data_IF_507804945718
#
_entry.id   IF_507804945718
#
_cell.length_a   1.000
_cell.length_b   1.000
_cell.length_c   1.000
_cell.angle_alpha   90.00
_cell.angle_beta   90.00
_cell.angle_gamma   90.00
#
_symmetry.space_group_name_H-M   'P 1'
#
loop_
_entity.id
_entity.type
_entity.pdbx_description
1 polymer ?
#
# COMPACT_ATOMS: atom_id res chain seq x y z
N UNK A 1 4.32 -37.62 -3.66
CA UNK A 1 3.47 -36.04 -3.04
C UNK A 1 4.22 -35.01 -4.06
N UNK A 2 3.32 -34.67 -4.85
CA UNK A 2 4.18 -33.80 -5.53
C UNK A 2 3.86 -32.46 -4.78
N UNK A 3 4.98 -31.70 -4.75
CA UNK A 3 5.85 -30.44 -4.05
C UNK A 3 5.08 -29.21 -5.15
N UNK A 4 3.77 -28.33 -4.42
CA UNK A 4 3.42 -27.21 -5.33
C UNK A 4 4.53 -26.23 -5.62
N UNK A 5 4.85 -26.45 -6.78
CA UNK A 5 5.92 -25.50 -7.52
C UNK A 5 4.82 -23.98 -8.23
N UNK A 6 5.51 -22.63 -8.03
CA UNK A 6 5.28 -21.88 -8.54
C UNK A 6 6.37 -21.04 -9.16
N UNK A 7 6.38 -20.38 -10.23
CA UNK A 7 7.71 -20.17 -11.40
C UNK A 7 6.91 -18.66 -11.78
N UNK A 8 8.42 -17.84 -11.73
CA UNK A 8 8.21 -16.62 -12.39
C UNK A 8 7.03 -15.82 -11.71
N UNK A 9 6.86 -15.72 -10.89
CA UNK A 9 5.26 -14.74 -10.11
C UNK A 9 5.99 -13.43 -10.08
N UNK A 10 5.31 -12.62 -10.32
CA UNK A 10 5.69 -11.56 -9.91
C UNK A 10 5.03 -11.12 -8.23
N UNK A 11 6.41 -10.17 -7.97
CA UNK A 11 6.39 -9.49 -6.53
C UNK A 11 6.99 -8.61 -5.88
N UNK A 12 6.72 -7.75 -5.27
CA UNK A 12 7.38 -7.32 -4.44
C UNK A 12 7.58 -7.58 -2.90
N UNK A 13 8.66 -7.63 -2.31
CA UNK A 13 9.18 -7.27 -0.92
C UNK A 13 8.39 -6.66 -0.16
N UNK A 14 7.35 -6.73 0.95
CA UNK A 14 6.66 -5.98 1.33
C UNK A 14 7.97 -5.35 2.95
N UNK A 15 8.42 -6.88 3.38
CA UNK A 15 9.20 -6.55 4.86
C UNK A 15 9.72 -8.14 4.87
N UNK A 16 11.40 -7.83 5.87
CA UNK A 16 11.91 -8.78 5.67
C UNK A 16 12.67 -9.34 7.25
N UNK A 17 12.67 -9.95 7.36
CA UNK A 17 13.31 -10.34 9.25
C UNK A 17 14.72 -11.55 9.02
N UNK A 18 15.36 -11.42 9.89
CA UNK A 18 16.64 -11.95 9.79
C UNK A 18 15.90 -14.07 10.52
N UNK A 19 16.39 -14.80 9.78
CA UNK A 19 16.09 -16.30 9.97
C UNK A 19 17.49 -17.17 9.94
N UNK A 20 17.46 -17.21 11.07
CA UNK A 20 18.86 -18.65 11.67
C UNK A 20 20.17 -17.30 10.77
N UNK A 21 21.25 -18.01 10.95
CA UNK A 21 22.31 -17.47 10.91
C UNK A 21 22.49 -16.86 9.79
N UNK A 22 22.25 -17.27 8.39
CA UNK A 22 22.21 -16.82 6.78
C UNK A 22 21.11 -17.38 5.94
N UNK A 23 19.74 -16.77 6.54
CA UNK A 23 18.66 -16.86 6.05
C UNK A 23 17.47 -15.77 6.38
N UNK A 24 16.94 -15.10 5.65
CA UNK A 24 15.54 -14.25 5.75
C UNK A 24 14.18 -15.28 5.40
N UNK A 25 13.78 -14.44 6.19
CA UNK A 25 11.77 -14.79 6.01
C UNK A 25 11.64 -13.61 5.49
N UNK A 26 10.65 -13.72 4.34
CA UNK A 26 10.34 -12.33 3.55
C UNK A 26 8.96 -12.42 3.61
N UNK A 27 8.47 -10.85 3.74
CA UNK A 27 6.84 -11.46 3.33
C UNK A 27 6.53 -10.18 1.97
N UNK A 28 6.25 -11.05 1.20
CA UNK A 28 6.06 -10.31 -0.42
C UNK A 28 4.71 -10.86 -0.93
N UNK A 29 4.21 -9.25 -1.47
CA UNK A 29 2.87 -9.04 -2.20
C UNK A 29 3.14 -9.45 -3.76
N UNK A 30 2.17 -10.64 -4.02
CA UNK A 30 2.66 -11.82 -5.06
C UNK A 30 1.29 -11.13 -5.99
N UNK A 31 1.03 -10.64 -7.48
CA UNK A 31 -0.20 -10.38 -7.95
C UNK A 31 -1.02 -11.44 -8.39
N UNK A 32 -0.43 -12.79 -8.11
CA UNK A 32 -1.80 -13.65 -8.90
C UNK A 32 -2.03 -14.49 -6.86
N UNK A 33 -1.00 -14.90 -5.90
CA UNK A 33 -1.59 -15.11 -5.05
C UNK A 33 -0.99 -14.95 -3.40
N UNK A 34 -1.69 -13.06 -3.74
CA UNK A 34 -1.79 -12.42 -2.77
C UNK A 34 -0.52 -12.27 -1.70
N UNK A 35 -0.48 -12.37 -0.43
CA UNK A 35 0.51 -11.75 0.40
C UNK A 35 0.94 -13.15 1.22
N UNK A 36 2.15 -13.33 0.40
CA UNK A 36 3.25 -14.60 1.48
C UNK A 36 4.22 -14.56 2.21
N UNK A 37 4.33 -15.30 2.77
CA UNK A 37 5.63 -15.64 3.52
C UNK A 37 6.73 -16.65 2.89
N UNK A 38 8.04 -16.32 3.03
CA UNK A 38 8.81 -17.12 1.71
C UNK A 38 10.27 -16.74 2.72
N UNK A 39 11.08 -18.67 2.75
CA UNK A 39 12.15 -18.70 3.28
C UNK A 39 13.29 -18.31 2.49
N UNK A 40 14.09 -17.41 2.66
CA UNK A 40 14.93 -17.11 1.82
C UNK A 40 16.26 -17.69 2.05
N UNK A 41 16.84 -18.99 1.63
CA UNK A 41 18.40 -19.57 2.58
C UNK A 41 19.37 -19.01 1.97
N UNK A 42 19.93 -18.57 2.51
CA UNK A 42 21.63 -18.65 2.53
C UNK A 42 21.86 -17.30 2.09
N UNK A 43 20.84 -16.30 1.81
CA UNK A 43 20.99 -14.80 1.27
C UNK A 43 21.80 -14.25 1.80
N UNK A 44 21.74 -14.12 3.31
CA UNK A 44 22.85 -13.06 4.62
C UNK A 44 24.25 -13.71 4.52
N UNK A 45 24.79 -14.64 2.96
CA UNK A 45 26.11 -15.23 2.71
C UNK A 45 26.72 -13.67 2.40
N UNK A 46 27.84 -13.38 2.85
CA UNK A 46 28.55 -12.50 1.90
C UNK A 46 28.87 -12.30 0.76
N UNK A 47 29.02 -13.31 -0.15
CA UNK A 47 28.76 -13.11 -1.76
C UNK A 47 27.38 -13.63 -2.21
N UNK A 48 26.47 -13.78 -1.47
CA UNK A 48 25.26 -13.80 -1.70
C UNK A 48 24.52 -12.78 -2.91
N UNK A 49 24.35 -13.43 -4.36
CA UNK A 49 23.88 -12.09 -5.59
C UNK A 49 22.36 -11.70 -5.52
N UNK A 50 21.58 -12.93 -4.84
CA UNK A 50 20.45 -12.70 -4.45
C UNK A 50 19.68 -11.39 -3.56
N UNK A 51 20.58 -10.93 -2.09
CA UNK A 51 19.84 -10.32 -1.11
C UNK A 51 19.83 -9.01 -1.94
N UNK A 52 20.65 -8.64 -2.62
CA UNK A 52 20.47 -7.06 -3.45
C UNK A 52 19.34 -6.58 -4.12
N UNK A 53 18.02 -8.03 -4.68
CA UNK A 53 17.43 -8.12 -5.23
C UNK A 53 16.07 -8.16 -4.28
N UNK A 54 16.05 -9.00 -3.05
CA UNK A 54 14.97 -8.78 -1.83
C UNK A 54 14.82 -7.51 -0.99
N UNK A 55 14.96 -6.50 -1.75
CA UNK A 55 14.87 -4.94 -0.54
C UNK A 55 13.60 -4.74 -1.28
N UNK A 56 12.50 -4.08 -0.53
CA UNK A 56 11.35 -3.98 -0.30
C UNK A 56 11.53 -3.09 -1.81
N UNK A 57 10.48 -2.43 -2.12
CA UNK A 57 10.33 -1.61 -3.37
C UNK A 57 10.72 -2.10 -5.08
N UNK A 58 11.29 -3.37 -4.79
CA UNK A 58 12.02 -3.20 -6.49
C UNK A 58 11.25 -4.39 -6.84
N UNK A 59 10.66 -4.78 -7.59
CA UNK A 59 9.66 -5.65 -9.33
C UNK A 59 11.04 -6.86 -9.35
N UNK A 60 9.98 -7.63 -8.83
CA UNK A 60 11.08 -9.11 -9.10
C UNK A 60 9.77 -10.46 -9.16
N UNK A 61 10.59 -10.97 -9.92
CA UNK A 61 9.82 -12.57 -10.58
C UNK A 61 10.57 -13.35 -9.35
N UNK A 62 9.61 -14.24 -8.81
CA UNK A 62 10.11 -15.10 -7.43
C UNK A 62 9.73 -16.65 -8.41
N UNK A 63 10.54 -17.57 -7.77
CA UNK A 63 9.56 -19.00 -7.77
C UNK A 63 9.90 -19.64 -6.35
N UNK A 64 9.23 -20.52 -6.22
CA UNK A 64 9.33 -20.70 -4.58
C UNK A 64 8.32 -22.37 -4.52
N UNK A 65 8.75 -23.05 -3.84
CA UNK A 65 7.86 -24.32 -3.22
C UNK A 65 7.30 -24.60 -1.89
N UNK A 66 6.41 -25.73 -1.64
CA UNK A 66 6.18 -26.09 -0.61
C UNK A 66 4.19 -25.39 -0.80
N UNK A 67 3.79 -26.82 0.18
CA UNK A 67 2.38 -26.97 0.39
C UNK A 67 2.20 -26.10 2.17
N UNK A 68 3.43 -25.81 2.79
CA UNK A 68 2.93 -24.94 4.27
C UNK A 68 2.75 -24.00 4.30
N UNK A 69 2.29 -22.97 5.09
CA UNK A 69 2.27 -21.42 4.98
C UNK A 69 3.51 -20.70 4.84
N UNK A 70 4.85 -21.18 5.23
CA UNK A 70 6.30 -20.75 5.09
C UNK A 70 6.55 -21.46 3.88
N UNK A 71 6.60 -21.00 2.64
CA UNK A 71 7.06 -20.95 1.29
C UNK A 71 8.58 -21.10 1.07
N UNK A 72 9.45 -22.21 0.58
CA UNK A 72 10.51 -21.80 0.42
C UNK A 72 11.34 -21.48 -0.98
N UNK A 73 11.87 -20.13 -0.99
CA UNK A 73 12.49 -19.53 -2.25
C UNK A 73 13.35 -20.41 -2.81
N UNK A 74 12.97 -20.16 -4.53
CA UNK A 74 14.07 -21.51 -5.06
C UNK A 74 14.80 -20.03 -6.14
N UNK A 75 14.08 -19.46 -6.68
CA UNK A 75 15.02 -18.24 -7.61
C UNK A 75 14.22 -16.63 -7.76
N UNK A 76 15.10 -16.17 -8.07
CA UNK A 76 14.50 -14.59 -7.85
C UNK A 76 15.53 -13.94 -9.04
N UNK A 77 14.63 -13.11 -9.74
CA UNK A 77 15.12 -12.41 -10.77
C UNK A 77 14.17 -10.77 -10.82
N UNK A 78 15.37 -10.13 -11.39
CA UNK A 78 14.28 -8.42 -11.24
C UNK A 78 13.43 -8.82 -12.48
N UNK A 79 12.68 -8.41 -12.43
CA UNK A 79 11.42 -8.06 -13.43
C UNK A 79 11.29 -7.08 -14.59
N UNK A 80 11.81 -5.61 -14.03
CA UNK A 80 12.01 -4.34 -14.53
C UNK A 80 12.99 -3.87 -14.08
N UNK A 81 13.28 -2.17 -14.47
CA UNK A 81 14.00 -1.43 -14.13
C UNK A 81 12.28 -0.73 -13.36
N UNK A 82 13.44 0.17 -11.92
CA UNK A 82 12.40 1.09 -11.42
C UNK A 82 13.47 2.10 -10.80
N UNK A 83 12.47 3.50 -10.16
CA UNK A 83 12.86 4.31 -9.92
C UNK A 83 13.05 3.51 -8.30
N UNK A 84 14.05 4.13 -7.60
CA UNK A 84 14.76 4.15 -6.46
C UNK A 84 13.77 4.69 -5.66
N UNK A 85 13.50 4.72 -4.88
CA UNK A 85 12.65 5.98 -3.76
C UNK A 85 13.62 6.33 -2.71
N UNK A 86 13.95 7.78 -2.36
CA UNK A 86 15.00 8.29 -1.58
C UNK A 86 14.26 9.50 -0.21
N UNK A 87 14.76 9.84 0.88
CA UNK A 87 14.30 10.60 1.32
C UNK A 87 13.14 10.92 1.66
N UNK A 88 11.91 11.27 1.53
CA UNK A 88 10.43 11.06 2.02
C UNK A 88 9.69 10.06 1.22
N UNK A 89 10.20 9.90 0.37
CA UNK A 89 9.34 9.26 -0.52
C UNK A 89 9.56 7.38 -0.69
N UNK A 90 10.51 7.12 0.50
CA UNK A 90 11.44 6.07 0.70
C UNK A 90 10.04 5.45 2.64
N UNK A 91 10.19 6.64 2.93
CA UNK A 91 9.19 6.33 4.12
C UNK A 91 7.96 6.54 3.59
N UNK A 92 6.99 7.18 2.90
CA UNK A 92 5.47 6.90 1.99
C UNK A 92 5.80 5.54 1.57
N UNK A 93 6.78 4.82 1.29
CA UNK A 93 6.44 3.69 0.33
C UNK A 93 6.84 2.47 1.46
N UNK A 94 7.34 2.94 3.02
CA UNK A 94 7.13 1.75 4.13
C UNK A 94 5.53 1.73 4.85
N UNK A 95 5.11 2.87 4.54
CA UNK A 95 3.57 3.40 4.57
C UNK A 95 2.73 2.62 4.05
N UNK A 96 2.77 2.54 2.79
CA UNK A 96 2.09 1.82 1.60
C UNK A 96 2.35 0.20 1.99
N UNK A 97 3.39 -0.28 2.60
CA UNK A 97 4.01 -1.79 2.84
C UNK A 97 2.99 -2.06 3.88
N UNK A 98 3.30 -0.89 5.06
CA UNK A 98 2.19 -1.09 6.24
C UNK A 98 0.59 -1.25 6.47
N UNK A 99 0.24 -0.57 5.18
CA UNK A 99 -1.28 -0.72 5.14
C UNK A 99 -1.55 -1.95 4.32
N UNK A 100 -0.67 -2.27 3.36
CA UNK A 100 -1.06 -3.64 2.75
C UNK A 100 -1.05 -4.52 3.56
N UNK A 101 -0.30 -4.75 5.08
CA UNK A 101 0.12 -5.40 5.88
C UNK A 101 -0.54 -5.23 6.79
N UNK A 102 -1.65 -4.58 7.00
CA UNK A 102 -2.61 -4.52 7.57
C UNK A 102 -4.51 -4.88 7.15
N UNK A 103 -4.46 -4.67 5.95
CA UNK A 103 -5.28 -4.88 5.30
C UNK A 103 -5.73 -5.72 3.94
N UNK A 104 -4.38 -6.68 3.85
CA UNK A 104 -4.63 -7.76 3.34
C UNK A 104 -4.74 -8.94 3.97
N UNK A 105 -5.02 -10.32 3.60
CA UNK A 105 -4.88 -11.11 4.45
C UNK A 105 -4.06 -12.23 3.63
N UNK A 106 -3.32 -12.87 4.59
CA UNK A 106 -2.39 -13.98 3.93
C UNK A 106 -3.21 -14.82 2.22
N UNK A 107 -2.25 -15.11 1.59
CA UNK A 107 -3.07 -16.50 0.24
C UNK A 107 -4.34 -16.08 -0.11
N UNK A 108 -4.71 -14.18 0.07
CA UNK A 108 -5.70 -14.06 -0.50
C UNK A 108 -5.34 -12.82 -1.97
N UNK A 109 -5.58 -13.21 -3.40
CA UNK A 109 -5.19 -12.82 -3.88
C UNK A 109 -6.20 -11.47 -4.45
N UNK A 110 -5.30 -10.27 -4.54
CA UNK A 110 -5.52 -8.78 -5.08
C UNK A 110 -5.01 -8.46 -6.16
N UNK A 111 -5.05 -9.25 -7.41
CA UNK A 111 -3.94 -8.09 -8.53
C UNK A 111 -4.28 -7.27 -8.77
N UNK A 112 -5.63 -6.58 -8.80
CA UNK A 112 -5.69 -5.14 -8.83
C UNK A 112 -4.91 -4.41 -7.41
N UNK A 113 -4.78 -4.90 -6.69
CA UNK A 113 -4.25 -3.13 -5.29
C UNK A 113 -2.10 -3.96 -5.76
N UNK A 114 -2.17 -5.20 -6.66
CA UNK A 114 -0.74 -5.23 -6.56
C UNK A 114 -0.20 -4.03 -8.15
N UNK A 115 -1.44 -4.04 -9.13
CA UNK A 115 -1.09 -3.00 -10.38
C UNK A 115 -0.71 -1.63 -9.40
N UNK A 116 -1.89 -1.15 -8.41
CA UNK A 116 -1.92 -0.15 -7.58
C UNK A 116 -1.13 0.31 -6.82
N UNK A 117 0.10 -0.73 -6.35
CA UNK A 117 0.68 -0.89 -5.57
C UNK A 117 2.05 -0.34 -6.35
N UNK A 118 2.52 -1.06 -7.70
CA UNK A 118 3.24 -0.68 -8.72
C UNK A 118 3.13 0.76 -9.07
N UNK A 119 2.28 0.70 -9.30
CA UNK A 119 1.37 2.39 -9.99
C UNK A 119 1.92 3.82 -9.08
N UNK A 120 1.68 3.35 -7.56
CA UNK A 120 1.86 4.23 -6.85
C UNK A 120 3.34 4.54 -6.34
N UNK A 121 3.89 2.70 -6.36
CA UNK A 121 5.96 3.34 -6.21
C UNK A 121 6.47 4.16 -6.98
N UNK A 122 5.80 3.83 -8.79
CA UNK A 122 6.43 4.86 -9.71
C UNK A 122 5.87 6.64 -9.37
N UNK A 123 5.27 6.93 -8.88
CA UNK A 123 4.43 8.27 -8.63
C UNK A 123 5.59 8.47 -7.40
N UNK A 124 5.19 7.53 -6.56
CA UNK A 124 6.19 8.08 -5.11
C UNK A 124 7.67 8.41 -5.93
N UNK A 125 8.03 8.24 -6.84
CA UNK A 125 9.75 8.33 -7.03
C UNK A 125 9.57 9.30 -7.89
N UNK A 126 8.53 10.25 -8.26
CA UNK A 126 8.32 11.79 -8.43
C UNK A 126 7.73 12.41 -7.09
N UNK A 127 9.28 13.43 -6.48
CA UNK A 127 9.24 14.11 -5.45
C UNK A 127 7.62 14.95 -4.98
N UNK A 128 7.30 15.63 -6.57
CA UNK A 128 6.29 16.69 -6.68
C UNK A 128 4.92 15.92 -6.34
N UNK A 129 4.97 14.38 -6.37
CA UNK A 129 3.35 13.34 -6.38
C UNK A 129 3.11 12.82 -5.07
N UNK A 130 3.97 13.14 -4.21
CA UNK A 130 4.14 12.05 -3.22
C UNK A 130 2.40 12.26 -2.52
N UNK A 131 2.19 13.51 -2.08
CA UNK A 131 0.47 13.42 -1.15
C UNK A 131 -0.53 12.64 -2.04
N UNK A 132 -0.75 13.49 -3.54
CA UNK A 132 -1.82 12.72 -4.51
C UNK A 132 -1.44 11.48 -4.71
N UNK A 133 0.04 10.52 -4.38
CA UNK A 133 -0.07 9.57 -4.89
C UNK A 133 -0.51 7.94 -3.95
N UNK A 134 -0.30 9.03 -2.81
CA UNK A 134 -0.68 8.17 -1.57
C UNK A 134 -2.37 8.56 -1.13
N UNK A 135 -2.87 9.24 -1.68
CA UNK A 135 -4.28 9.67 -1.57
C UNK A 135 -4.97 8.45 -2.53
N UNK A 136 -4.45 8.40 -3.54
CA UNK A 136 -4.97 7.56 -4.16
C UNK A 136 -4.67 6.21 -4.50
N UNK A 137 -3.76 5.73 -3.85
CA UNK A 137 -3.23 4.55 -3.26
C UNK A 137 -4.14 3.95 -2.16
N UNK A 138 -4.74 4.97 -1.24
CA UNK A 138 -5.40 4.33 -0.21
C UNK A 138 -7.04 4.15 -0.35
N UNK A 139 -7.25 5.09 -1.04
CA UNK A 139 -8.16 5.16 -2.12
C UNK A 139 -8.84 3.42 -3.12
N UNK A 140 -7.94 3.64 -3.48
CA UNK A 140 -7.32 2.23 -4.62
C UNK A 140 -8.09 1.09 -3.75
N UNK A 141 -6.77 1.51 -2.47
CA UNK A 141 -6.71 -0.31 -1.83
C UNK A 141 -8.10 -0.46 -0.70
N UNK A 142 -8.56 0.49 -0.46
CA UNK A 142 -9.95 0.33 0.15
C UNK A 142 -11.25 -0.09 0.12
N UNK A 143 -11.13 0.62 -2.00
CA UNK A 143 -12.18 -0.14 -3.05
C UNK A 143 -12.10 -1.43 -3.42
N UNK A 144 -10.97 -2.13 -3.59
CA UNK A 144 -10.29 -3.25 -3.75
C UNK A 144 -10.82 -4.13 -2.38
N UNK A 145 -11.10 -4.02 -1.73
CA UNK A 145 -11.09 -4.67 -0.32
C UNK A 145 -12.51 -4.34 0.33
N UNK A 146 -13.49 -3.46 -0.29
CA UNK A 146 -14.75 -3.86 -0.24
C UNK A 146 -15.44 -2.15 0.69
N UNK A 147 -14.26 -1.62 0.56
CA UNK A 147 -14.36 -0.16 1.60
C UNK A 147 -14.63 1.02 0.82
N UNK A 148 -14.67 0.58 -0.07
CA UNK A 148 -15.23 1.78 -1.39
C UNK A 148 -15.65 2.97 -0.27
N UNK A 149 -15.42 3.88 -0.67
CA UNK A 149 -15.57 5.54 -0.13
C UNK A 149 -17.13 6.13 -1.75
N UNK A 150 -18.51 5.57 -1.43
CA UNK A 150 -19.28 5.54 -2.37
C UNK A 150 -19.92 6.61 -1.53
N UNK A 151 -20.83 7.99 -2.14
CA UNK A 151 -21.31 9.11 -2.31
C UNK A 151 -22.64 8.56 -2.43
N UNK A 152 -23.70 8.90 -1.22
CA UNK A 152 -25.25 8.95 -1.47
C UNK A 152 -25.66 9.80 -2.22
N UNK A 153 -25.72 9.40 -3.48
CA UNK A 153 -26.25 10.40 -4.87
C UNK A 153 -27.87 10.05 -4.45
N UNK A 154 -28.39 10.57 -3.37
CA UNK A 154 -29.53 11.25 -3.37
C UNK A 154 -29.88 12.57 -3.88
N UNK A 155 -30.75 12.03 -4.76
CA UNK A 155 -31.06 12.81 -5.86
C UNK A 155 -32.71 13.65 -5.22
N UNK A 156 -32.53 14.20 -4.23
CA UNK A 156 -33.10 14.95 -3.33
C UNK A 156 -32.44 16.12 -2.97
N UNK A 157 -32.77 16.69 -3.88
CA UNK A 157 -32.77 18.89 -4.01
C UNK A 157 -31.98 19.09 -2.78
N UNK A 158 -31.87 19.07 -2.26
CA UNK A 158 -30.37 19.69 -0.67
C UNK A 158 -29.22 19.82 -1.86
N UNK A 159 -28.88 20.69 -2.47
CA UNK A 159 -27.21 21.19 -2.48
C UNK A 159 -26.94 21.26 -1.53
N UNK A 160 -26.31 20.17 -0.61
CA UNK A 160 -25.70 20.16 0.83
C UNK A 160 -24.33 20.47 -0.05
N UNK A 161 -23.70 21.75 0.91
CA UNK A 161 -22.76 22.58 0.28
C UNK A 161 -21.26 21.70 0.66
N UNK A 162 -21.46 20.72 1.70
CA UNK A 162 -20.59 19.98 2.42
C UNK A 162 -20.82 18.36 2.90
N UNK A 163 -19.71 17.33 2.86
CA UNK A 163 -20.00 16.24 3.08
C UNK A 163 -19.39 15.27 4.08
N UNK A 164 -19.66 14.46 4.79
CA UNK A 164 -19.04 13.95 6.07
C UNK A 164 -19.02 12.42 5.93
N UNK A 165 -18.05 11.74 6.96
CA UNK A 165 -17.93 10.49 6.67
C UNK A 165 -18.58 9.73 7.42
N UNK A 166 -19.75 8.37 7.42
CA UNK A 166 -19.84 7.43 7.84
C UNK A 166 -19.54 6.09 8.01
N UNK A 167 -19.73 5.71 8.84
CA UNK A 167 -19.06 3.98 8.53
C UNK A 167 -20.03 3.40 7.92
N UNK A 168 -21.25 3.52 8.15
CA UNK A 168 -22.47 2.12 7.39
C UNK A 168 -22.48 2.96 6.08
N UNK A 169 -22.38 4.33 5.47
CA UNK A 169 -23.25 4.78 4.52
C UNK A 169 -22.22 5.55 2.97
N UNK A 170 -21.07 5.79 3.98
CA UNK A 170 -19.47 5.95 3.34
C UNK A 170 -19.90 7.69 3.03
N UNK A 171 -19.75 8.19 2.29
CA UNK A 171 -19.99 10.02 1.89
C UNK A 171 -21.09 10.06 2.37
N UNK A 172 -21.66 10.93 3.04
CA UNK A 172 -23.48 11.57 3.42
C UNK A 172 -22.83 12.70 3.38
N UNK A 173 -24.20 13.74 2.96
CA UNK A 173 -24.21 15.40 2.65
C UNK A 173 -24.51 15.60 4.74
N UNK A 174 -24.02 16.27 4.47
CA UNK A 174 -24.27 17.36 5.83
C UNK A 174 -23.75 18.49 6.08
N UNK A 175 -24.87 19.58 6.15
CA UNK A 175 -24.32 21.00 6.73
C UNK A 175 -23.11 21.32 7.72
N UNK A 176 -22.70 20.48 8.26
CA UNK A 176 -21.06 20.63 9.22
C UNK A 176 -20.50 19.76 8.85
N UNK A 177 -20.16 18.72 7.68
CA UNK A 177 -19.35 18.08 6.92
C UNK A 177 -18.02 18.98 6.62
N UNK A 178 -16.53 18.33 6.61
CA UNK A 178 -15.49 18.56 6.38
C UNK A 178 -15.27 18.76 4.89
N UNK A 179 -15.80 18.16 3.93
CA UNK A 179 -15.87 18.10 2.88
C UNK A 179 -15.98 18.78 2.06
N UNK A 180 -15.67 19.22 0.97
CA UNK A 180 -16.70 20.02 -0.05
C UNK A 180 -17.23 19.13 -1.28
N UNK A 181 -18.01 19.24 -1.87
CA UNK A 181 -18.52 19.17 -3.10
C UNK A 181 -17.26 19.05 -4.23
N UNK A 182 -16.54 19.58 -4.40
CA UNK A 182 -15.24 19.50 -5.39
C UNK A 182 -14.34 18.30 -4.48
N UNK A 183 -14.07 18.28 -3.09
CA UNK A 183 -13.48 17.20 -2.96
C UNK A 183 -14.51 15.76 -3.13
N UNK A 184 -15.67 15.44 -2.84
CA UNK A 184 -16.33 14.40 -2.98
C UNK A 184 -15.97 14.38 -4.67
N UNK A 185 -16.11 15.09 -5.47
CA UNK A 185 -15.61 15.09 -7.40
C UNK A 185 -14.58 14.62 -7.14
N UNK A 186 -13.56 14.73 -6.35
CA UNK A 186 -12.06 14.90 -7.25
C UNK A 186 -11.65 13.52 -6.27
N UNK A 187 -12.36 12.63 -5.17
CA UNK A 187 -12.32 11.80 -4.95
C UNK A 187 -12.92 10.56 -6.14
N UNK A 188 -13.92 10.87 -6.59
CA UNK A 188 -14.38 9.76 -7.26
C UNK A 188 -13.64 9.80 -8.83
N UNK A 189 -13.03 10.94 -9.50
CA UNK A 189 -12.14 11.07 -10.56
C UNK A 189 -10.81 11.18 -9.98
N UNK A 190 -10.30 10.59 -8.70
CA UNK A 190 -8.40 10.34 -8.32
C UNK A 190 -7.84 11.60 -8.54
N UNK A 191 -8.27 13.10 -8.71
CA UNK A 191 -7.77 14.00 -9.06
C UNK A 191 -7.39 15.22 -7.78
N UNK A 192 -6.52 15.23 -7.27
CA UNK A 192 -5.66 15.53 -5.61
C UNK A 192 -4.97 16.92 -6.53
N UNK A 193 -5.20 17.75 -7.29
CA UNK A 193 -4.51 18.90 -8.08
C UNK A 193 -4.35 20.28 -6.43
N UNK A 194 -5.62 20.49 -6.19
CA UNK A 194 -6.02 21.07 -5.31
C UNK A 194 -5.35 20.86 -3.99
N UNK A 195 -4.91 22.10 -3.93
CA UNK A 195 -4.11 21.71 -1.56
C UNK A 195 -5.57 21.58 -0.89
N UNK A 196 -6.56 22.36 -0.88
CA UNK A 196 -7.67 22.13 0.11
C UNK A 196 -8.12 20.79 -0.45
N UNK A 197 -8.17 20.40 -1.33
CA UNK A 197 -9.08 18.94 -2.02
C UNK A 197 -7.65 18.25 -1.03
N UNK A 198 -6.80 18.39 -1.27
CA UNK A 198 -5.61 17.02 -1.16
C UNK A 198 -5.79 17.35 0.70
N UNK A 199 -6.04 18.38 1.14
CA UNK A 199 -6.16 18.75 3.12
C UNK A 199 -7.47 17.97 3.30
N UNK A 200 -8.74 18.02 2.67
CA UNK A 200 -9.68 17.43 3.15
C UNK A 200 -9.88 15.93 3.05
N UNK A 201 -9.52 15.52 1.71
CA UNK A 201 -8.60 13.54 1.65
C UNK A 201 -7.89 13.26 2.33
N UNK A 202 -6.84 13.95 3.00
CA UNK A 202 -5.86 13.40 4.22
C UNK A 202 -6.96 13.64 5.40
N UNK A 203 -7.52 14.52 5.88
CA UNK A 203 -8.30 13.98 6.80
C UNK A 203 -9.12 13.21 6.81
N UNK A 204 -9.84 12.54 5.93
CA UNK A 204 -10.91 12.18 5.71
C UNK A 204 -10.44 10.61 5.82
N UNK A 205 -9.17 10.36 4.60
CA UNK A 205 -8.60 8.69 5.02
C UNK A 205 -7.60 8.73 5.98
N UNK A 206 -7.53 9.79 7.05
CA UNK A 206 -6.63 9.02 8.27
C UNK A 206 -7.52 8.73 8.72
N UNK A 207 -9.11 9.25 9.00
CA UNK A 207 -10.32 9.16 9.74
C UNK A 207 -10.44 7.67 9.02
N UNK A 208 -10.95 7.13 7.98
CA UNK A 208 -11.20 5.50 7.63
C UNK A 208 -10.59 4.92 8.00
N UNK A 209 -9.16 5.31 7.50
CA UNK A 209 -7.95 3.85 7.70
C UNK A 209 -7.96 4.15 9.61
N UNK A 210 -7.97 4.78 10.35
CA UNK A 210 -8.12 4.51 11.72
C UNK A 210 -9.63 3.58 12.55
N UNK A 211 -10.56 3.93 11.36
CA UNK A 211 -11.28 3.40 12.11
C UNK A 211 -11.60 1.84 11.50
N UNK A 212 -11.13 1.50 10.26
CA UNK A 212 -10.69 -0.07 9.97
C UNK A 212 -9.58 -0.93 10.40
N UNK A 213 -8.83 0.16 10.87
CA UNK A 213 -7.74 -0.42 11.91
C UNK A 213 -7.45 -1.29 13.17
N UNK A 214 -9.32 -0.66 13.72
CA UNK A 214 -9.77 -1.02 15.09
C UNK A 214 -8.45 -1.01 16.32
N UNK A 215 -8.11 0.41 16.14
CA UNK A 215 -7.23 0.90 17.12
C UNK A 215 -5.86 0.35 17.13
N UNK A 216 -5.06 -0.72 16.03
CA UNK A 216 -3.46 -0.76 15.25
C UNK A 216 -3.27 0.50 14.92
N UNK A 217 -1.96 0.86 15.54
CA UNK A 217 -1.59 2.39 15.08
C UNK A 217 -0.60 1.67 14.12
N UNK A 218 -0.34 2.89 13.22
CA UNK A 218 0.46 2.72 11.62
C UNK A 218 1.77 3.77 12.29
N UNK A 219 3.29 2.52 12.25
CA UNK A 219 4.42 2.69 13.00
C UNK A 219 4.99 4.21 12.08
N UNK A 220 5.03 3.77 10.86
CA UNK A 220 5.39 4.72 9.55
C UNK A 220 4.56 5.77 9.83
N UNK A 221 3.63 6.21 10.12
CA UNK A 221 3.16 7.59 10.49
C UNK A 221 3.90 8.32 11.62
N UNK A 222 3.76 7.52 12.57
CA UNK A 222 4.86 8.59 13.43
C UNK A 222 6.34 8.99 13.63
N UNK A 223 6.77 8.24 12.18
CA UNK A 223 8.44 8.51 11.28
C UNK A 223 8.13 9.29 10.21
N UNK A 224 7.00 9.40 9.81
CA UNK A 224 6.34 10.51 8.54
C UNK A 224 6.59 11.79 9.21
N UNK A 225 6.01 11.83 10.09
CA UNK A 225 5.48 13.19 10.91
C UNK A 225 6.66 13.76 11.77
N UNK A 226 7.97 13.31 11.96
CA UNK A 226 9.04 13.34 13.08
C UNK A 226 9.88 14.44 11.49
N UNK A 227 10.14 13.74 10.79
CA UNK A 227 10.68 13.91 9.35
C UNK A 227 10.59 15.30 8.54
N UNK A 228 8.60 15.54 8.71
CA UNK A 228 8.24 16.87 8.15
C UNK A 228 8.59 17.98 9.30
N UNK A 229 8.67 17.53 10.20
CA UNK A 229 8.64 18.85 11.69
C UNK A 229 10.01 19.51 11.24
N UNK A 230 11.08 18.21 10.73
CA UNK A 230 12.76 18.54 11.04
C UNK A 230 13.11 19.49 9.83
N UNK A 231 12.12 18.90 8.49
CA UNK A 231 12.74 19.55 7.43
C UNK A 231 11.68 21.16 7.81
N UNK A 232 11.11 21.42 8.36
CA UNK A 232 10.15 23.21 9.02
C UNK A 232 11.12 23.81 9.85
N UNK A 233 12.10 22.99 10.39
CA UNK A 233 12.89 24.22 11.46
C UNK A 233 14.56 23.89 10.57
#
# INVERSE_FOLDING_TARGET
MTETAVYLQPAFVLQQRNFRETSLIIEVLTRDFGRLSVLAKGVRKAKSKTAGLLQPFVPILISYVGKAELKTLTTVEMADSFAKLTGLALYCGFYVNELIGCFLHKHDPHPEVFVHYQSCLTRLAQEATLEPALRTFELDLLESIGYGLHAETNKSSIRSASYSFDNDRGLVADTKGLLSEKTVQAIQLRQFNDSQVLSEVKLLMRQVIDTHLQGRQLKSRAVINKLIKRSET
#
